data_IF_595211691638
#
_entry.id   IF_595211691638
#
_cell.length_a   1.000
_cell.length_b   1.000
_cell.length_c   1.000
_cell.angle_alpha   90.00
_cell.angle_beta   90.00
_cell.angle_gamma   90.00
#
_symmetry.space_group_name_H-M   'P 1'
#
loop_
_entity.id
_entity.type
_entity.pdbx_description
1 polymer ?
#
# COMPACT_ATOMS: atom_id res chain seq x y z
N UNK A 1 30.66 -16.72 -26.73
CA UNK A 1 29.59 -17.13 -26.62
C UNK A 1 29.20 -16.66 -24.91
N UNK A 2 28.13 -16.03 -24.63
CA UNK A 2 28.09 -15.48 -23.54
C UNK A 2 26.74 -15.66 -23.36
N UNK A 3 26.61 -16.83 -22.13
CA UNK A 3 24.91 -17.05 -21.30
C UNK A 3 24.85 -16.05 -20.57
N UNK A 4 23.80 -16.05 -21.34
CA UNK A 4 22.58 -14.84 -20.23
C UNK A 4 21.99 -15.76 -18.74
N UNK A 5 22.59 -15.18 -17.72
CA UNK A 5 22.12 -15.89 -16.43
C UNK A 5 20.07 -15.31 -16.52
N UNK A 6 19.05 -16.69 -16.10
CA UNK A 6 17.96 -15.89 -16.09
C UNK A 6 17.79 -15.11 -14.96
N UNK A 7 17.14 -14.13 -15.54
CA UNK A 7 16.30 -13.08 -14.26
C UNK A 7 15.39 -13.81 -13.45
N UNK A 8 16.09 -14.32 -12.01
CA UNK A 8 15.30 -15.06 -10.92
C UNK A 8 14.44 -14.12 -10.51
N UNK A 9 13.97 -13.07 -11.38
CA UNK A 9 12.65 -12.53 -10.67
C UNK A 9 11.06 -12.66 -11.97
N UNK A 10 9.87 -13.26 -11.15
CA UNK A 10 8.72 -13.23 -12.22
C UNK A 10 8.13 -11.50 -11.96
N UNK A 11 7.25 -11.92 -13.33
CA UNK A 11 6.39 -10.67 -12.90
C UNK A 11 5.08 -10.90 -12.31
N UNK A 12 4.62 -10.18 -11.56
CA UNK A 12 3.92 -10.31 -10.86
C UNK A 12 2.40 -9.43 -10.55
N UNK A 13 1.86 -9.72 -10.90
CA UNK A 13 0.15 -9.18 -10.61
C UNK A 13 -0.30 -8.80 -9.49
N UNK A 14 -0.46 -7.48 -8.04
CA UNK A 14 -1.32 -7.44 -7.35
C UNK A 14 -2.59 -6.65 -7.44
N UNK A 15 -3.78 -7.06 -7.26
CA UNK A 15 -5.10 -6.42 -7.41
C UNK A 15 -4.94 -6.29 -6.16
N UNK A 16 -5.67 -4.74 -6.22
CA UNK A 16 -6.03 -3.79 -5.15
C UNK A 16 -5.07 -3.49 -3.70
N UNK A 17 -5.08 -2.24 -4.01
CA UNK A 17 -4.11 -1.38 -3.20
C UNK A 17 -4.53 -0.86 -1.56
N UNK A 18 -5.42 -1.85 -1.02
CA UNK A 18 -5.58 -1.56 0.52
C UNK A 18 -4.22 -1.91 1.27
N UNK A 19 -3.92 -1.68 2.73
CA UNK A 19 -2.59 -2.08 3.35
C UNK A 19 -2.05 -3.61 2.88
N UNK A 20 -2.92 -4.63 2.67
CA UNK A 20 -2.21 -5.83 2.31
C UNK A 20 -1.70 -6.13 1.08
N UNK A 21 -2.22 -5.24 -0.05
CA UNK A 21 -1.85 -4.99 -1.51
C UNK A 21 -0.27 -4.35 -1.40
N UNK A 22 -0.30 -3.29 -0.84
CA UNK A 22 0.59 -2.28 -0.90
C UNK A 22 1.78 -2.85 0.06
N UNK A 23 1.68 -3.79 0.82
CA UNK A 23 2.96 -4.52 1.40
C UNK A 23 3.24 -5.84 1.11
N UNK A 24 2.14 -6.61 -0.05
CA UNK A 24 2.37 -7.51 -0.81
C UNK A 24 3.32 -7.12 -1.93
N UNK A 25 2.97 -6.48 -2.60
CA UNK A 25 3.80 -5.42 -3.60
C UNK A 25 4.78 -5.14 -3.44
N UNK A 26 5.29 -4.56 -2.09
CA UNK A 26 6.66 -3.77 -1.37
C UNK A 26 7.31 -5.03 -1.28
N UNK A 27 6.65 -5.96 -0.86
CA UNK A 27 7.99 -6.74 -0.41
C UNK A 27 8.28 -8.09 -1.36
N UNK A 28 7.25 -8.06 -2.34
CA UNK A 28 7.72 -8.83 -3.82
C UNK A 28 8.50 -7.97 -4.48
N UNK A 29 8.19 -6.58 -4.83
CA UNK A 29 9.16 -5.96 -5.16
C UNK A 29 10.99 -5.89 -5.16
N UNK A 30 11.21 -6.95 -3.88
CA UNK A 30 12.70 -6.81 -3.61
C UNK A 30 13.33 -7.92 -4.36
N UNK A 31 12.35 -8.55 -5.22
CA UNK A 31 12.94 -9.57 -6.20
C UNK A 31 12.26 -9.69 -7.22
N UNK A 32 11.28 -9.55 -7.73
CA UNK A 32 9.97 -9.59 -9.10
C UNK A 32 9.76 -8.28 -9.27
N UNK A 33 9.28 -8.23 -10.59
CA UNK A 33 8.65 -7.10 -11.21
C UNK A 33 7.63 -7.39 -10.86
N UNK A 34 6.55 -6.29 -10.63
CA UNK A 34 5.78 -6.05 -9.79
C UNK A 34 4.42 -5.10 -10.19
N UNK A 35 3.18 -5.09 -11.29
CA UNK A 35 2.28 -4.67 -10.96
C UNK A 35 1.28 -4.29 -10.31
N UNK A 36 0.99 -3.16 -9.80
CA UNK A 36 -0.13 -3.04 -8.93
C UNK A 36 -1.32 -2.35 -9.65
N UNK A 37 -2.20 -3.39 -9.43
CA UNK A 37 -3.39 -2.41 -9.58
C UNK A 37 -4.50 -2.16 -8.77
N UNK A 38 -5.45 -1.16 -8.82
CA UNK A 38 -6.37 -0.05 -8.02
C UNK A 38 -7.26 0.47 -8.69
N UNK A 39 -8.71 0.13 -8.02
CA UNK A 39 -9.80 0.52 -9.09
C UNK A 39 -10.16 1.95 -8.58
N UNK A 40 -10.13 2.52 -7.51
CA UNK A 40 -9.58 3.90 -7.29
C UNK A 40 -8.82 4.83 -7.55
N UNK A 41 -9.11 6.11 -7.37
CA UNK A 41 -7.78 7.27 -7.97
C UNK A 41 -6.60 7.49 -6.52
N UNK A 42 -6.97 6.39 -5.63
CA UNK A 42 -5.98 6.36 -4.45
C UNK A 42 -5.75 4.91 -4.20
N UNK A 43 -4.45 5.77 -3.46
CA UNK A 43 -3.93 4.41 -2.47
C UNK A 43 -4.91 3.82 -1.25
N UNK A 44 -4.42 3.08 -0.50
CA UNK A 44 -4.77 2.57 0.99
C UNK A 44 -6.42 1.92 1.66
N UNK A 45 -7.12 2.02 0.36
CA UNK A 45 -8.48 1.07 0.78
C UNK A 45 -9.02 1.51 2.22
N UNK A 46 -9.59 0.87 2.81
CA UNK A 46 -9.96 1.15 4.54
C UNK A 46 -8.88 2.07 4.85
N UNK A 47 -7.82 2.13 5.00
CA UNK A 47 -6.71 3.21 5.83
C UNK A 47 -7.11 4.50 4.18
N UNK A 48 -7.97 5.18 5.10
CA UNK A 48 -8.50 6.66 4.77
C UNK A 48 -8.73 7.74 5.29
N UNK A 49 -7.72 8.80 5.26
CA UNK A 49 -7.36 10.06 5.86
C UNK A 49 -8.12 11.18 5.48
N UNK A 50 -9.30 11.81 5.85
CA UNK A 50 -10.02 12.94 5.07
C UNK A 50 -9.25 14.58 5.53
N UNK A 51 -9.25 15.38 4.50
CA UNK A 51 -8.74 16.61 4.77
C UNK A 51 -10.74 16.98 4.93
N UNK A 52 -10.53 17.88 6.39
CA UNK A 52 -11.70 18.57 6.87
C UNK A 52 -11.37 19.64 7.16
N UNK A 53 -12.08 21.00 6.64
CA UNK A 53 -11.87 22.20 6.78
C UNK A 53 -12.64 22.50 8.48
N UNK A 54 -11.58 23.48 9.23
CA UNK A 54 -12.07 23.41 10.48
C UNK A 54 -11.57 24.80 10.75
N UNK A 55 -12.46 25.89 10.11
CA UNK A 55 -12.04 27.40 10.16
C UNK A 55 -10.75 27.72 10.93
N UNK A 56 -10.82 29.04 9.98
CA UNK A 56 -9.44 30.07 10.33
C UNK A 56 -8.17 29.47 9.62
N UNK A 57 -8.56 28.72 8.24
CA UNK A 57 -7.84 28.19 7.40
C UNK A 57 -7.03 26.82 7.50
N UNK A 58 -7.50 26.08 9.27
CA UNK A 58 -7.30 25.13 9.19
C UNK A 58 -7.41 23.89 8.98
N UNK A 59 -6.90 22.88 8.44
CA UNK A 59 -7.73 21.35 7.82
C UNK A 59 -7.07 20.66 9.02
N UNK A 60 -8.32 19.32 9.26
CA UNK A 60 -8.27 18.65 10.32
C UNK A 60 -7.85 16.87 9.23
N UNK A 61 -6.92 16.54 9.80
CA UNK A 61 -6.82 15.01 9.35
C UNK A 61 -7.51 14.12 9.57
N UNK A 62 -9.21 13.60 9.27
CA UNK A 62 -9.63 12.89 10.05
C UNK A 62 -9.44 11.13 9.41
N UNK A 63 -9.50 10.14 10.19
CA UNK A 63 -9.15 8.81 9.93
C UNK A 63 -10.64 8.16 9.57
N UNK A 64 -11.30 7.85 8.91
CA UNK A 64 -12.72 7.31 8.45
C UNK A 64 -13.03 5.59 8.64
N UNK A 65 -11.82 5.31 8.61
CA UNK A 65 -11.86 3.44 8.10
C UNK A 65 -10.58 2.72 9.53
N UNK A 66 -9.66 2.96 9.10
CA UNK A 66 -8.78 1.93 10.17
C UNK A 66 -8.19 3.11 10.99
N UNK A 67 -8.24 3.49 12.12
CA UNK A 67 -8.37 4.67 12.94
C UNK A 67 -7.22 3.69 14.69
N UNK A 68 -7.49 2.69 14.63
CA UNK A 68 -7.11 2.16 15.59
C UNK A 68 -5.80 0.83 15.65
N UNK A 69 -4.23 1.36 15.65
CA UNK A 69 -3.23 0.49 16.28
C UNK A 69 -2.56 0.84 17.67
N UNK A 70 -2.38 -0.81 17.81
CA UNK A 70 -1.16 -0.82 18.84
C UNK A 70 -0.74 -1.64 19.01
N UNK A 71 0.33 -1.72 19.81
CA UNK A 71 1.47 -2.93 19.94
C UNK A 71 0.74 -4.35 20.10
N UNK A 72 0.18 -4.36 21.12
CA UNK A 72 -0.61 -5.42 21.73
C UNK A 72 -1.59 -6.11 20.24
N UNK A 73 -2.42 -5.52 19.44
CA UNK A 73 -2.82 -6.21 18.40
C UNK A 73 -2.43 -6.30 17.04
N UNK A 74 -1.39 -5.75 16.81
CA UNK A 74 -0.08 -5.13 16.03
C UNK A 74 0.75 -5.51 15.76
N UNK A 75 1.03 -6.64 16.52
CA UNK A 75 2.59 -6.63 16.35
C UNK A 75 3.85 -6.88 15.55
N UNK A 76 3.03 -6.60 14.62
CA UNK A 76 3.78 -7.18 13.16
C UNK A 76 3.61 -6.04 11.86
N UNK A 77 3.10 -4.88 12.59
CA UNK A 77 2.84 -3.35 11.55
C UNK A 77 3.01 -2.36 12.40
#
# INVERSE_FOLDING_TARGET
MQLSTPSTGRRIAVVGAGVSGLTAAHLLSRSHRVTLFEAESRLGGHAHTHAVPAGDDRELRIDSGFIVHNDRTYPYL
#
